data_IF_791525334572
#
_entry.id   IF_791525334572
#
_cell.length_a   1.000
_cell.length_b   1.000
_cell.length_c   1.000
_cell.angle_alpha   90.00
_cell.angle_beta   90.00
_cell.angle_gamma   90.00
#
_symmetry.space_group_name_H-M   'P 1'
#
loop_
_entity.id
_entity.type
_entity.pdbx_description
1 polymer ?
#
# COMPACT_ATOMS: atom_id res chain seq x y z
N UNK A 1 6.53 28.01 -15.90
CA UNK A 1 7.81 26.75 -16.27
C UNK A 1 7.76 26.01 -15.04
N UNK A 2 7.99 24.80 -15.48
CA UNK A 2 7.80 23.62 -14.27
C UNK A 2 9.51 23.50 -14.46
N UNK A 3 10.42 23.47 -13.86
CA UNK A 3 11.35 23.01 -13.53
C UNK A 3 11.82 21.66 -13.08
N UNK A 4 11.32 20.83 -14.19
CA UNK A 4 11.49 19.16 -13.94
C UNK A 4 12.81 18.83 -14.79
N UNK A 5 13.36 18.25 -14.22
CA UNK A 5 14.70 17.00 -14.52
C UNK A 5 13.89 15.72 -14.99
N UNK A 6 14.23 15.46 -16.26
CA UNK A 6 13.44 14.13 -16.74
C UNK A 6 14.50 12.52 -16.83
N UNK A 7 14.61 11.78 -16.04
CA UNK A 7 15.23 11.10 -15.17
C UNK A 7 14.49 9.34 -15.94
N UNK A 8 13.92 9.25 -17.08
CA UNK A 8 13.32 8.48 -17.26
C UNK A 8 13.97 7.22 -17.73
N UNK A 9 15.12 7.69 -18.58
CA UNK A 9 16.78 6.92 -18.97
C UNK A 9 17.49 6.24 -17.95
N UNK A 10 17.00 6.83 -16.70
CA UNK A 10 17.96 6.23 -15.86
C UNK A 10 17.32 5.28 -14.98
N UNK A 11 17.26 4.02 -15.25
CA UNK A 11 16.79 3.23 -14.35
C UNK A 11 17.27 2.32 -12.66
N UNK A 12 16.73 2.64 -11.69
CA UNK A 12 17.36 2.41 -10.66
C UNK A 12 17.13 0.98 -10.54
N UNK A 13 18.80 0.48 -9.54
CA UNK A 13 19.37 -0.47 -9.31
C UNK A 13 19.21 -1.25 -7.69
N UNK A 14 17.87 -1.63 -7.44
CA UNK A 14 17.83 -1.28 -6.05
C UNK A 14 17.98 -2.40 -5.48
N UNK A 15 17.46 -3.71 -5.95
CA UNK A 15 17.92 -4.78 -5.59
C UNK A 15 18.91 -5.68 -6.43
N UNK A 16 19.86 -6.46 -5.97
CA UNK A 16 20.84 -6.98 -7.06
C UNK A 16 20.05 -8.56 -7.97
N UNK A 17 20.32 -7.95 -9.39
CA UNK A 17 20.12 -8.87 -9.91
C UNK A 17 18.61 -8.63 -10.44
N UNK A 18 17.73 -7.64 -9.87
CA UNK A 18 16.74 -7.46 -9.54
C UNK A 18 16.47 -6.25 -11.07
N UNK A 19 14.95 -6.55 -12.09
CA UNK A 19 14.51 -5.42 -12.53
C UNK A 19 13.48 -4.80 -12.03
N UNK A 20 13.12 -3.61 -11.81
CA UNK A 20 11.85 -2.84 -11.32
C UNK A 20 10.27 -3.59 -11.57
N UNK A 21 10.16 -4.81 -12.27
CA UNK A 21 9.23 -5.70 -12.32
C UNK A 21 9.07 -6.68 -11.25
N UNK A 22 10.06 -6.81 -11.22
CA UNK A 22 10.44 -8.24 -10.07
C UNK A 22 10.56 -7.52 -8.51
N UNK A 23 10.33 -6.39 -8.20
CA UNK A 23 10.60 -5.66 -7.32
C UNK A 23 9.48 -5.89 -6.15
N UNK A 24 8.07 -6.18 -6.54
CA UNK A 24 6.94 -6.52 -6.07
C UNK A 24 5.85 -7.58 -6.68
N UNK A 25 5.62 -8.22 -5.83
CA UNK A 25 4.56 -9.32 -6.24
C UNK A 25 3.37 -9.24 -5.30
N UNK A 26 2.37 -9.48 -6.51
CA UNK A 26 1.16 -9.61 -5.51
C UNK A 26 0.13 -10.61 -6.08
N UNK A 27 -0.61 -11.14 -5.53
CA UNK A 27 -1.29 -12.74 -5.64
C UNK A 27 -2.72 -12.49 -4.25
N UNK A 28 -4.07 -13.03 -5.21
CA UNK A 28 -4.90 -13.18 -4.50
C UNK A 28 -5.11 -14.51 -3.49
N UNK A 29 -4.85 -14.47 -2.35
CA UNK A 29 -5.08 -15.68 -1.71
C UNK A 29 -5.85 -16.37 -1.65
N UNK A 30 -7.54 -15.79 -1.76
CA UNK A 30 -8.77 -16.64 -1.35
C UNK A 30 -9.59 -15.85 -2.27
N UNK A 31 -9.24 -15.76 -3.35
CA UNK A 31 -10.00 -14.08 -4.43
C UNK A 31 -11.15 -13.49 -3.60
N UNK A 32 -11.68 -12.67 -4.19
CA UNK A 32 -12.49 -11.22 -3.82
C UNK A 32 -13.37 -11.45 -4.06
N UNK A 33 -14.68 -11.26 -3.36
CA UNK A 33 -16.05 -11.50 -2.99
C UNK A 33 -16.49 -10.19 -2.69
N UNK A 34 -17.71 -10.31 -2.72
CA UNK A 34 -18.45 -8.59 -2.43
C UNK A 34 -18.09 -8.18 -1.34
N UNK A 35 -17.68 -9.01 -0.54
CA UNK A 35 -17.58 -8.25 1.40
C UNK A 35 -16.27 -8.38 1.95
N UNK A 36 -15.47 -9.63 1.27
CA UNK A 36 -13.92 -9.30 1.77
C UNK A 36 -12.94 -10.10 0.47
N UNK A 37 -12.09 -9.69 0.67
CA UNK A 37 -10.91 -9.81 0.04
C UNK A 37 -9.11 -10.18 0.83
N UNK A 38 -8.76 -11.36 0.01
CA UNK A 38 -7.44 -11.28 0.89
C UNK A 38 -6.08 -11.22 -0.44
N UNK A 39 -5.56 -10.18 0.40
CA UNK A 39 -4.14 -10.06 -0.45
C UNK A 39 -3.25 -10.49 -0.10
N UNK A 40 -1.85 -11.11 -0.57
CA UNK A 40 -0.72 -11.28 -0.47
C UNK A 40 0.28 -10.46 -1.34
N UNK A 41 0.87 -9.52 -0.69
CA UNK A 41 1.80 -8.38 -0.88
C UNK A 41 3.96 -8.64 -0.89
N UNK A 42 4.73 -8.86 -1.70
CA UNK A 42 5.65 -9.23 -1.14
C UNK A 42 6.92 -7.73 -2.25
N UNK A 43 7.51 -7.60 -0.99
CA UNK A 43 8.05 -6.80 -1.96
C UNK A 43 9.70 -6.21 -1.38
N UNK A 44 10.76 -6.73 -2.46
CA UNK A 44 11.96 -7.34 -1.91
C UNK A 44 12.67 -5.90 -1.56
N UNK A 45 13.82 -6.10 -0.28
CA UNK A 45 14.13 -4.84 -0.11
C UNK A 45 13.46 -3.64 1.02
N UNK A 46 12.16 -3.73 0.55
CA UNK A 46 11.18 -2.63 1.12
C UNK A 46 10.42 -2.38 2.66
N UNK A 47 10.83 -1.53 2.85
CA UNK A 47 9.61 -1.62 4.54
C UNK A 47 8.38 -0.74 4.41
N UNK A 48 7.97 -0.31 3.41
CA UNK A 48 7.00 0.61 3.12
C UNK A 48 6.61 0.51 1.96
N UNK A 49 4.83 0.04 2.10
CA UNK A 49 4.02 -0.11 0.64
C UNK A 49 2.77 0.35 1.14
N UNK A 50 2.08 1.40 -0.08
CA UNK A 50 0.86 1.83 0.22
C UNK A 50 0.24 0.72 -0.90
N UNK A 51 -0.77 0.41 -0.32
CA UNK A 51 -2.35 0.58 -0.56
C UNK A 51 -2.92 1.22 -1.45
N UNK A 52 -3.83 1.60 -2.37
CA UNK A 52 -4.55 2.10 -2.62
C UNK A 52 -5.88 1.69 -3.64
N UNK A 53 -7.15 1.80 -3.32
CA UNK A 53 -8.03 0.96 -3.57
C UNK A 53 -9.28 1.96 -4.81
N UNK A 54 -9.55 1.35 -5.47
CA UNK A 54 -10.76 2.20 -6.47
C UNK A 54 -12.13 2.67 -5.94
N UNK A 55 -12.24 1.91 -4.96
CA UNK A 55 -13.76 1.90 -3.77
C UNK A 55 -12.93 1.69 -2.31
N UNK A 56 -14.17 2.65 -1.69
CA UNK A 56 -13.95 2.61 -0.46
C UNK A 56 -13.85 1.14 0.08
N UNK A 57 -12.96 0.85 1.28
CA UNK A 57 -13.14 -0.13 2.43
C UNK A 57 -13.34 0.10 3.68
N UNK A 58 -13.61 -0.54 3.93
CA UNK A 58 -14.92 -0.41 5.42
C UNK A 58 -13.49 -0.71 6.71
N UNK A 59 -12.38 -1.82 6.42
CA UNK A 59 -11.92 -2.09 7.11
C UNK A 59 -10.48 -2.57 6.79
N UNK A 60 -9.34 -3.40 7.22
CA UNK A 60 -8.77 -4.09 6.71
C UNK A 60 -7.80 -4.60 8.40
N UNK A 61 -7.33 -6.38 8.15
CA UNK A 61 -6.17 -6.73 8.89
C UNK A 61 -4.99 -7.06 8.51
N UNK A 62 -3.73 -7.32 8.93
CA UNK A 62 -2.88 -7.85 8.86
C UNK A 62 -2.34 -8.89 9.15
N UNK A 63 -2.32 -10.02 8.41
CA UNK A 63 -1.99 -11.70 9.21
C UNK A 63 -0.50 -11.11 9.92
N UNK A 64 -0.33 -11.64 11.55
CA UNK A 64 0.61 -11.56 12.19
C UNK A 64 0.94 -9.65 12.74
N UNK A 65 -0.01 -9.41 12.14
CA UNK A 65 0.14 -7.64 12.77
C UNK A 65 -0.62 -7.68 14.39
N UNK A 66 -0.61 -6.56 14.62
CA UNK A 66 -0.82 -6.16 15.98
C UNK A 66 -2.71 -5.67 16.00
N UNK A 67 -3.28 -6.03 16.56
CA UNK A 67 -4.51 -5.72 16.79
C UNK A 67 -4.70 -4.24 16.61
N UNK A 68 -5.65 -3.35 16.51
CA UNK A 68 -5.74 -2.22 15.94
C UNK A 68 -6.31 -1.52 17.66
N UNK A 69 -5.57 -0.11 17.71
CA UNK A 69 -5.20 0.04 19.05
C UNK A 69 -6.82 0.39 19.51
N UNK A 70 -7.72 0.54 20.10
CA UNK A 70 -9.05 0.91 20.83
C UNK A 70 -9.08 2.62 20.55
N UNK A 71 -7.58 2.84 21.09
CA UNK A 71 -7.56 4.76 21.10
C UNK A 71 -7.77 5.00 19.82
N UNK A 72 -7.85 4.05 18.56
CA UNK A 72 -8.31 5.13 17.25
C UNK A 72 -9.38 4.71 17.08
N UNK A 73 -10.23 4.80 17.95
CA UNK A 73 -12.10 4.72 17.54
C UNK A 73 -12.29 3.90 16.37
N UNK A 74 -13.22 4.45 15.99
CA UNK A 74 -14.13 3.26 15.05
C UNK A 74 -13.84 3.33 13.48
N UNK A 75 -14.13 2.85 12.56
CA UNK A 75 -13.59 3.14 11.32
C UNK A 75 -14.41 4.03 10.64
N UNK A 76 -14.01 5.09 9.29
CA UNK A 76 -14.97 5.77 9.45
C UNK A 76 -15.73 5.21 8.36
N UNK A 77 -17.04 5.46 8.64
CA UNK A 77 -18.28 5.29 7.71
C UNK A 77 -18.36 5.35 6.56
N UNK A 78 -17.60 6.71 6.30
CA UNK A 78 -17.30 6.66 4.50
C UNK A 78 -16.55 5.56 4.01
N UNK A 79 -16.07 4.90 4.48
CA UNK A 79 -14.83 4.23 4.33
C UNK A 79 -13.30 4.88 4.11
N UNK A 80 -12.73 4.42 3.78
CA UNK A 80 -11.00 5.08 3.47
C UNK A 80 -10.72 4.30 2.20
N UNK A 81 -9.73 4.34 1.19
CA UNK A 81 -9.22 4.05 0.15
C UNK A 81 -7.72 3.91 0.44
N UNK A 82 -6.95 4.38 1.21
CA UNK A 82 -5.46 4.11 1.63
C UNK A 82 -4.91 3.17 2.57
N UNK A 83 -4.38 2.48 2.46
CA UNK A 83 -3.34 1.81 3.67
C UNK A 83 -2.32 1.88 3.70
N UNK A 84 -1.33 2.13 4.61
CA UNK A 84 -0.21 2.24 4.76
C UNK A 84 0.73 1.13 5.23
N UNK A 85 1.46 -0.10 4.77
CA UNK A 85 2.60 -1.41 5.28
C UNK A 85 3.61 -0.73 5.71
N UNK A 86 3.80 -0.92 6.87
CA UNK A 86 4.91 -0.91 7.36
C UNK A 86 5.55 -2.48 8.06
N UNK A 87 6.91 -2.90 7.84
CA UNK A 87 7.32 -4.05 8.57
C UNK A 87 9.05 -3.60 9.13
N UNK A 88 9.36 -4.18 9.98
CA UNK A 88 10.19 -4.44 10.77
C UNK A 88 11.65 -5.30 9.58
N UNK A 89 11.14 -6.48 9.43
CA UNK A 89 11.98 -7.78 8.64
C UNK A 89 11.72 -7.77 7.19
N UNK A 90 12.71 -7.60 6.56
CA UNK A 90 12.02 -7.21 5.27
C UNK A 90 12.09 -8.83 3.92
N UNK A 91 11.87 -10.06 4.87
CA UNK A 91 11.59 -11.03 4.09
C UNK A 91 10.27 -11.55 3.98
N UNK A 92 9.10 -10.75 5.32
CA UNK A 92 8.15 -11.29 5.80
C UNK A 92 7.24 -10.49 4.84
N UNK A 93 6.30 -11.40 3.74
CA UNK A 93 5.31 -10.76 3.03
C UNK A 93 4.20 -10.25 3.91
N UNK A 94 3.42 -8.68 3.20
CA UNK A 94 2.10 -8.82 3.82
C UNK A 94 1.26 -9.64 3.76
N UNK A 95 0.06 -10.61 4.13
CA UNK A 95 -1.08 -11.11 4.17
C UNK A 95 -2.21 -9.67 4.27
N UNK A 96 -2.75 -9.43 3.45
CA UNK A 96 -4.03 -8.25 4.28
C UNK A 96 -5.07 -8.44 3.65
N UNK A 97 -6.56 -8.47 4.61
CA UNK A 97 -7.35 -9.00 4.71
C UNK A 97 -8.42 -7.31 4.44
N UNK A 98 -8.84 -7.38 3.54
CA UNK A 98 -9.81 -6.60 3.38
C UNK A 98 -11.14 -6.50 3.40
N UNK A 99 -12.05 -5.19 4.05
CA UNK A 99 -13.48 -5.65 4.62
C UNK A 99 -14.00 -4.71 3.38
N UNK A 100 -14.97 -5.15 2.38
CA UNK A 100 -15.32 -4.42 1.02
C UNK A 100 -16.61 -3.45 1.98
N UNK A 101 -17.12 -4.16 2.37
CA UNK A 101 -18.55 -4.11 3.30
C UNK A 101 -18.29 -3.87 5.15
N UNK A 102 -19.15 -2.34 5.51
CA UNK A 102 -19.46 -2.21 6.61
C UNK A 102 -19.60 -3.04 7.79
N UNK A 103 -20.81 -3.99 6.96
CA UNK A 103 -20.95 -5.11 8.19
C UNK A 103 -20.02 -6.42 8.21
N UNK A 104 -19.09 -6.72 7.15
CA UNK A 104 -18.20 -7.56 6.92
C UNK A 104 -16.75 -7.22 8.37
N UNK A 105 -16.83 -6.09 8.62
CA UNK A 105 -15.60 -5.80 9.76
C UNK A 105 -16.24 -6.16 11.15
N UNK A 106 -17.23 -6.25 11.08
CA UNK A 106 -18.78 -6.15 12.41
C UNK A 106 -18.21 -7.65 12.86
N UNK A 107 -18.70 -8.56 11.45
CA UNK A 107 -18.75 -9.95 11.60
C UNK A 107 -17.87 -10.76 12.19
N UNK A 108 -16.48 -10.29 11.90
CA UNK A 108 -15.26 -10.83 12.48
C UNK A 108 -14.78 -10.44 13.56
N UNK A 109 -15.59 -9.04 14.18
CA UNK A 109 -14.98 -8.72 15.94
C UNK A 109 -16.52 -9.32 16.70
N UNK A 110 -17.27 -9.78 16.47
CA UNK A 110 -18.03 -10.71 17.19
C UNK A 110 -18.23 -12.25 18.16
N UNK A 111 -16.45 -12.46 16.61
CA UNK A 111 -15.77 -14.24 17.42
C UNK A 111 -15.76 -13.90 18.36
N UNK A 112 -15.44 -12.66 19.44
CA UNK A 112 -14.36 -13.04 20.80
C UNK A 112 -15.41 -11.73 21.71
N UNK A 113 -16.25 -11.63 21.37
CA UNK A 113 -17.15 -10.98 22.82
C UNK A 113 -18.59 -10.24 21.99
N UNK A 114 -19.57 -10.92 22.67
CA UNK A 114 -21.40 -11.39 22.54
C UNK A 114 -21.62 -9.86 23.09
N UNK A 115 -22.26 -8.67 22.22
CA UNK A 115 -22.95 -8.20 22.51
C UNK A 115 -24.05 -7.51 21.25
N UNK A 116 -25.17 -8.15 20.60
CA UNK A 116 -25.53 -7.95 19.61
C UNK A 116 -26.72 -6.26 20.03
N UNK A 117 -26.08 -4.80 18.62
CA UNK A 117 -27.31 -3.98 18.66
C UNK A 117 -27.74 -3.81 17.43
N UNK A 118 -28.91 -3.85 17.09
CA UNK A 118 -29.28 -3.67 15.76
C UNK A 118 -29.78 -2.96 15.34
N UNK A 119 -29.85 -1.97 14.59
CA UNK A 119 -30.38 -0.73 13.49
C UNK A 119 -29.95 -0.04 12.78
N UNK A 120 -30.51 -0.05 11.54
CA UNK A 120 -29.90 1.34 10.33
C UNK A 120 -29.90 1.03 9.29
N UNK A 121 -31.15 1.02 8.76
CA UNK A 121 -31.70 1.67 7.19
C UNK A 121 -31.05 2.49 6.93
N UNK A 122 -30.03 2.63 5.71
CA UNK A 122 -29.17 3.56 5.24
C UNK A 122 -28.74 3.37 3.66
N UNK A 123 -29.57 3.61 2.84
CA UNK A 123 -29.27 3.39 1.13
C UNK A 123 -28.06 4.23 0.74
N UNK A 124 -27.00 3.67 1.45
CA UNK A 124 -25.67 4.40 0.26
C UNK A 124 -25.72 3.69 -0.68
N UNK A 125 -25.84 4.58 -2.13
CA UNK A 125 -25.78 4.62 -3.14
C UNK A 125 -24.38 3.72 -3.66
N UNK A 126 -24.26 2.20 -3.48
CA UNK A 126 -23.02 1.71 -3.59
C UNK A 126 -23.04 1.12 -5.06
N UNK A 127 -21.39 2.19 -5.83
CA UNK A 127 -21.30 1.35 -7.44
C UNK A 127 -21.50 -0.13 -7.46
N UNK A 128 -22.07 -0.99 -8.23
CA UNK A 128 -22.96 -1.90 -8.23
C UNK A 128 -21.20 -2.88 -8.09
N UNK A 129 -21.97 -4.07 -6.59
CA UNK A 129 -20.87 -5.34 -6.23
C UNK A 129 -19.88 -5.79 -7.39
N UNK A 130 -20.86 -5.64 -8.51
CA UNK A 130 -20.08 -6.60 -9.74
C UNK A 130 -18.90 -5.87 -10.38
N UNK A 131 -18.03 -4.82 -9.51
CA UNK A 131 -17.04 -4.09 -10.39
C UNK A 131 -15.62 -4.50 -9.72
N UNK A 132 -14.78 -5.25 -10.59
CA UNK A 132 -13.36 -5.64 -10.19
C UNK A 132 -12.84 -4.43 -9.32
N UNK A 133 -12.38 -5.00 -8.11
CA UNK A 133 -11.50 -3.87 -7.13
C UNK A 133 -10.19 -4.04 -7.94
N UNK A 134 -10.15 -2.36 -8.24
CA UNK A 134 -8.68 -1.88 -8.37
C UNK A 134 -7.78 -1.74 -7.34
N UNK A 135 -6.92 -2.59 -7.44
CA UNK A 135 -5.82 -1.99 -6.23
C UNK A 135 -4.25 -1.82 -6.69
N UNK A 136 -3.96 -0.70 -6.33
CA UNK A 136 -2.59 0.08 -6.61
C UNK A 136 -1.26 -0.90 -5.54
N UNK A 137 -0.56 -1.15 -5.82
CA UNK A 137 0.47 -1.16 -4.68
C UNK A 137 1.42 -0.33 -5.11
N UNK A 138 2.11 0.10 -4.39
CA UNK A 138 2.51 1.22 -4.54
C UNK A 138 4.44 1.23 -3.36
N UNK A 139 5.19 0.64 -3.41
CA UNK A 139 6.99 0.51 -2.71
C UNK A 139 7.43 1.33 -2.60
N UNK A 140 8.24 1.64 -1.48
CA UNK A 140 9.10 2.90 -1.32
C UNK A 140 10.80 2.26 -0.98
N UNK A 141 11.60 2.55 -1.85
CA UNK A 141 13.24 2.87 -1.94
C UNK A 141 13.60 4.02 -1.18
N UNK A 142 14.25 3.51 -0.16
CA UNK A 142 15.23 4.64 0.25
C UNK A 142 16.75 4.42 0.13
N UNK A 143 17.33 3.58 0.12
CA UNK A 143 18.64 2.84 0.45
C UNK A 143 19.40 3.14 -1.06
N UNK A 144 20.20 4.30 -0.76
CA UNK A 144 21.57 4.96 -1.39
C UNK A 144 22.58 4.94 -0.97
N UNK A 145 22.90 3.72 0.22
CA UNK A 145 24.13 4.03 0.45
C UNK A 145 25.29 3.51 -0.44
N UNK A 146 24.85 2.80 -1.70
CA UNK A 146 26.13 2.18 -2.59
C UNK A 146 25.80 3.24 -3.81
N UNK A 147 26.91 3.98 -4.50
CA UNK A 147 26.82 4.34 -5.55
C UNK A 147 26.27 3.77 -6.76
N UNK A 148 25.32 4.60 -8.13
CA UNK A 148 25.07 3.84 -8.65
C UNK A 148 23.58 2.71 -8.51
N UNK A 149 23.13 3.25 -6.93
CA UNK A 149 21.77 1.92 -7.01
C UNK A 149 20.86 2.85 -7.61
N UNK A 150 20.75 4.49 -7.41
CA UNK A 150 19.92 5.47 -7.99
C UNK A 150 20.61 6.40 -8.82
N UNK A 151 20.82 6.28 -10.41
CA UNK A 151 21.96 6.55 -10.84
C UNK A 151 21.34 8.37 -11.27
N UNK A 152 20.04 8.65 -11.36
CA UNK A 152 19.16 9.47 -11.31
C UNK A 152 19.73 11.06 -9.96
N UNK A 153 20.04 10.14 -8.22
CA UNK A 153 20.24 10.84 -7.55
C UNK A 153 21.71 10.95 -7.72
N UNK A 154 22.62 10.04 -8.31
CA UNK A 154 23.46 10.50 -8.23
C UNK A 154 24.33 11.72 -9.68
N UNK A 155 23.46 11.59 -10.55
CA UNK A 155 23.59 12.27 -11.62
C UNK A 155 23.26 14.12 -11.27
N UNK A 156 21.94 14.06 -9.74
CA UNK A 156 21.41 15.13 -9.23
C UNK A 156 22.97 16.08 -8.67
N UNK A 157 23.44 14.97 -7.59
CA UNK A 157 24.37 15.03 -6.76
C UNK A 157 25.71 15.95 -7.24
N UNK A 158 26.22 14.90 -8.69
CA UNK A 158 26.97 15.59 -9.39
C UNK A 158 27.08 16.75 -9.94
N UNK A 159 25.87 17.57 -10.60
CA UNK A 159 25.72 18.77 -11.37
C UNK A 159 25.07 19.40 -10.45
N UNK A 160 24.51 19.08 -8.95
CA UNK A 160 23.88 20.56 -8.60
C UNK A 160 25.29 21.18 -7.94
N UNK A 161 24.41 22.69 -8.30
CA UNK A 161 25.65 23.57 -7.61
C UNK A 161 25.64 23.36 -6.00
N UNK A 162 26.82 23.93 -5.52
CA UNK A 162 27.30 24.11 -3.88
C UNK A 162 26.46 24.47 -2.71
N UNK A 163 25.70 25.55 -3.31
CA UNK A 163 25.06 26.25 -2.64
C UNK A 163 23.29 25.64 -2.62
N UNK A 164 23.57 24.41 -3.12
CA UNK A 164 21.66 23.94 -2.92
C UNK A 164 22.06 22.59 -2.03
N UNK A 165 21.00 22.32 -1.53
CA UNK A 165 20.27 21.52 -1.04
C UNK A 165 19.38 20.31 -1.18
N UNK A 166 19.59 19.10 -1.07
CA UNK A 166 18.61 17.96 -2.06
C UNK A 166 17.82 17.60 -0.58
N UNK A 167 16.24 17.97 -1.02
CA UNK A 167 15.34 17.45 -0.27
C UNK A 167 14.25 16.22 -0.60
N UNK A 168 13.69 15.51 0.19
CA UNK A 168 13.06 14.30 0.08
C UNK A 168 11.80 15.13 -0.09
N UNK A 169 11.14 14.71 -1.54
CA UNK A 169 9.48 15.08 -1.27
C UNK A 169 8.52 13.66 -0.43
N UNK A 170 8.77 12.61 -0.54
CA UNK A 170 8.12 11.39 0.17
C UNK A 170 8.98 10.35 1.05
N UNK A 171 8.83 9.59 1.48
CA UNK A 171 9.64 8.89 2.80
C UNK A 171 10.99 8.12 1.71
N UNK A 172 10.55 7.31 0.50
CA UNK A 172 11.11 7.06 -0.29
C UNK A 172 11.84 7.92 -1.74
N UNK A 173 13.02 7.25 -1.64
CA UNK A 173 13.96 8.18 -2.96
C UNK A 173 13.31 7.38 -4.15
N UNK A 174 12.52 6.56 -4.40
CA UNK A 174 12.62 5.88 -5.61
C UNK A 174 11.39 4.93 -4.93
N UNK A 175 9.90 5.22 -5.99
CA UNK A 175 8.65 4.86 -5.94
C UNK A 175 8.75 3.46 -7.09
N UNK A 176 8.21 1.91 -6.91
CA UNK A 176 7.50 1.08 -7.69
C UNK A 176 6.10 1.20 -7.49
N UNK A 177 5.44 1.09 -8.71
CA UNK A 177 3.89 1.53 -8.58
C UNK A 177 3.46 0.23 -9.62
N UNK A 178 2.52 -0.40 -9.12
CA UNK A 178 1.60 -1.10 -9.92
C UNK A 178 0.16 -1.51 -9.10
N UNK A 179 -0.41 -1.92 -10.72
CA UNK A 179 -1.94 -1.92 -10.33
C UNK A 179 -2.73 -3.32 -10.45
N UNK A 180 -3.46 -3.68 -9.84
CA UNK A 180 -3.91 -4.80 -10.04
C UNK A 180 -5.80 -5.08 -10.02
N UNK A 181 -6.19 -5.93 -10.88
CA UNK A 181 -7.51 -5.88 -10.59
C UNK A 181 -7.89 -7.43 -10.24
N UNK A 182 -8.64 -7.14 -9.13
CA UNK A 182 -9.15 -8.75 -7.99
C UNK A 182 -10.50 -8.35 -8.12
#
# INVERSE_FOLDING_TARGET
MECLYDSSSLSPHLVEGKTPRELITFETVDGTNASKGRLRIDALDSRLCYLHTSRPIYGFAVDGGAARDPRFGGSPSEGFKTIQLWRRDRDRPWTVNLYLDEHAQQADKSSEGGHSKQLGDGSAVHRRADDPLEVTVRCAWSDANKPGTIPALDELLKYMPTWAAVTKKNVGLVEVRKTYKV
#
